data_IF_774192538610
#
_entry.id   IF_774192538610
#
_cell.length_a   1.000
_cell.length_b   1.000
_cell.length_c   1.000
_cell.angle_alpha   90.00
_cell.angle_beta   90.00
_cell.angle_gamma   90.00
#
_symmetry.space_group_name_H-M   'P 1'
#
loop_
_entity.id
_entity.type
_entity.pdbx_description
1 polymer ?
#
# COMPACT_ATOMS: atom_id res chain seq x y z
N UNK A 1 12.16 -36.58 10.07
CA UNK A 1 11.35 -35.37 10.89
C UNK A 1 12.00 -33.70 10.32
N UNK A 2 11.16 -33.30 9.71
CA UNK A 2 11.46 -31.99 9.23
C UNK A 2 11.04 -30.99 10.18
N UNK A 3 11.87 -30.39 10.94
CA UNK A 3 11.40 -28.89 11.62
C UNK A 3 10.65 -28.04 10.48
N UNK A 4 9.57 -27.52 10.87
CA UNK A 4 8.91 -26.45 10.19
C UNK A 4 9.21 -25.27 11.06
N UNK A 5 10.63 -25.04 10.21
CA UNK A 5 11.00 -23.42 10.82
C UNK A 5 9.36 -22.43 10.32
N UNK A 6 8.89 -22.11 11.80
CA UNK A 6 8.17 -21.02 11.88
C UNK A 6 8.80 -19.73 11.50
N UNK A 7 8.51 -19.00 10.31
CA UNK A 7 8.99 -18.01 9.63
C UNK A 7 8.72 -16.98 10.91
N UNK A 8 9.59 -16.22 11.49
CA UNK A 8 9.36 -15.55 12.81
C UNK A 8 9.86 -14.07 12.36
N UNK A 9 8.73 -13.31 12.10
CA UNK A 9 8.79 -11.91 11.95
C UNK A 9 8.92 -11.03 13.27
N UNK A 10 9.84 -10.13 13.25
CA UNK A 10 9.84 -9.43 14.28
C UNK A 10 9.10 -8.44 14.17
N UNK A 11 8.27 -7.11 14.73
CA UNK A 11 7.46 -5.91 14.32
C UNK A 11 8.66 -4.97 14.72
N UNK A 12 9.18 -3.96 13.94
CA UNK A 12 10.17 -3.12 14.28
C UNK A 12 9.58 -1.71 14.61
N UNK A 13 8.47 -1.18 13.75
CA UNK A 13 8.11 -0.19 13.66
C UNK A 13 6.50 -0.11 13.03
N UNK A 14 5.77 0.27 13.42
CA UNK A 14 4.52 0.71 12.63
C UNK A 14 4.33 2.42 12.17
N UNK A 15 4.23 2.90 10.91
CA UNK A 15 3.61 3.93 10.55
C UNK A 15 2.57 4.28 10.01
N UNK A 16 2.33 5.59 9.87
CA UNK A 16 1.02 6.17 9.12
C UNK A 16 1.56 7.21 8.31
N UNK A 17 1.77 6.66 7.27
CA UNK A 17 1.64 7.62 5.98
C UNK A 17 0.46 8.13 5.28
N UNK A 18 0.65 9.40 5.86
CA UNK A 18 -0.37 10.48 4.99
C UNK A 18 -0.04 11.07 3.83
N UNK A 19 -0.72 11.17 2.67
CA UNK A 19 -0.16 12.53 1.36
C UNK A 19 -0.02 13.86 2.03
N UNK A 20 1.13 13.97 1.18
CA UNK A 20 1.16 15.03 1.99
C UNK A 20 0.48 16.46 1.33
N UNK A 21 0.15 17.46 1.81
CA UNK A 21 -0.19 18.69 1.20
C UNK A 21 0.28 19.22 0.11
N UNK A 22 -0.18 19.88 -0.37
CA UNK A 22 0.20 20.56 -1.99
C UNK A 22 1.66 21.26 -1.61
N UNK A 23 2.21 21.05 -2.13
CA UNK A 23 3.72 21.49 -1.68
C UNK A 23 4.66 22.86 -1.46
N UNK A 24 4.13 23.63 0.06
CA UNK A 24 5.46 24.24 0.83
C UNK A 24 6.50 23.53 1.10
N UNK A 25 7.91 23.50 0.64
CA UNK A 25 8.66 22.83 0.58
C UNK A 25 9.35 22.94 2.24
N UNK A 26 9.44 21.88 3.06
CA UNK A 26 9.44 21.53 3.95
C UNK A 26 10.52 20.72 3.66
N UNK A 27 11.84 20.97 3.93
CA UNK A 27 13.03 20.51 3.80
C UNK A 27 12.95 19.48 4.95
N UNK A 28 12.95 17.79 4.96
CA UNK A 28 13.44 16.75 6.02
C UNK A 28 13.83 16.17 5.97
N UNK A 29 15.36 16.38 6.88
CA UNK A 29 16.46 15.79 6.94
C UNK A 29 15.76 14.09 7.76
N UNK A 30 15.50 12.98 6.95
CA UNK A 30 15.15 11.72 7.89
C UNK A 30 16.42 10.64 7.18
N UNK A 31 16.03 9.34 8.75
CA UNK A 31 17.08 8.72 8.16
C UNK A 31 16.82 7.65 7.00
N UNK A 32 18.08 7.05 6.51
CA UNK A 32 17.89 6.17 5.64
C UNK A 32 16.56 5.14 5.05
N UNK A 33 16.05 5.17 6.17
CA UNK A 33 14.85 4.36 5.87
C UNK A 33 13.73 4.77 6.02
N UNK A 34 13.82 6.40 6.24
CA UNK A 34 12.73 7.41 6.13
C UNK A 34 12.43 7.61 4.77
N UNK A 35 13.56 7.88 3.86
CA UNK A 35 13.08 8.05 2.72
C UNK A 35 12.01 7.05 1.55
N UNK A 36 11.89 5.80 1.88
CA UNK A 36 10.69 5.50 1.68
C UNK A 36 9.37 5.88 1.56
N UNK A 37 9.53 6.57 2.73
CA UNK A 37 7.79 7.17 3.47
C UNK A 37 7.53 8.68 2.69
N UNK A 38 9.03 8.99 2.44
CA UNK A 38 8.52 10.69 1.67
C UNK A 38 8.05 9.88 -0.04
N UNK A 39 8.20 9.21 -0.44
CA UNK A 39 8.23 8.75 -1.73
C UNK A 39 6.64 8.41 -2.04
N UNK A 40 6.99 7.26 -0.73
CA UNK A 40 5.19 6.66 -0.59
C UNK A 40 4.13 7.61 -0.65
N UNK A 41 4.60 8.85 0.34
CA UNK A 41 3.63 9.87 0.67
C UNK A 41 3.26 10.76 -0.82
N UNK A 42 4.93 11.55 -1.23
CA UNK A 42 4.17 11.45 -2.49
C UNK A 42 3.40 11.09 -3.54
N UNK A 43 3.49 9.36 -3.99
CA UNK A 43 2.66 8.98 -4.80
C UNK A 43 1.27 9.10 -4.11
N UNK A 44 0.90 9.00 -2.75
CA UNK A 44 -0.47 9.20 -2.41
C UNK A 44 -1.39 10.18 -2.52
N UNK A 45 -0.18 11.40 -2.62
CA UNK A 45 -1.06 12.33 -3.31
C UNK A 45 -1.76 12.29 -4.17
N UNK A 46 -1.38 11.60 -5.41
CA UNK A 46 -1.94 11.12 -6.52
C UNK A 46 -2.97 10.22 -6.91
N UNK A 47 -2.71 9.34 -5.98
CA UNK A 47 -3.88 8.06 -5.45
C UNK A 47 -4.45 8.65 -4.34
N UNK A 48 -4.95 9.47 -3.94
CA UNK A 48 -5.48 9.82 -2.51
C UNK A 48 -6.80 8.87 -2.24
N UNK A 49 -7.57 8.13 -2.62
CA UNK A 49 -8.30 6.99 -2.42
C UNK A 49 -7.86 6.01 -1.43
N UNK A 50 -6.68 5.81 -2.34
CA UNK A 50 -6.24 4.76 -1.29
C UNK A 50 -5.32 4.50 -0.15
N UNK A 51 -5.24 6.06 0.42
CA UNK A 51 -4.89 6.23 2.13
C UNK A 51 -6.27 6.11 2.62
N UNK A 52 -7.04 6.23 1.73
CA UNK A 52 -8.63 6.55 2.19
C UNK A 52 -9.74 5.16 3.09
N UNK A 53 -10.33 5.22 3.09
CA UNK A 53 -11.32 4.29 3.63
C UNK A 53 -12.52 3.97 2.79
N UNK A 54 -13.11 2.61 2.63
CA UNK A 54 -14.22 2.09 2.57
C UNK A 54 -15.47 2.20 3.71
N UNK A 55 -16.62 2.79 3.90
CA UNK A 55 -17.77 3.11 4.89
C UNK A 55 -19.09 2.23 4.69
N UNK A 56 -19.27 1.89 5.29
CA UNK A 56 -20.41 1.46 5.40
C UNK A 56 -21.70 2.53 6.55
N UNK A 57 -22.11 3.42 6.20
CA UNK A 57 -23.13 3.98 6.72
C UNK A 57 -24.06 3.49 7.43
N UNK A 58 -24.72 3.06 8.65
CA UNK A 58 -25.30 2.78 9.08
C UNK A 58 -26.99 3.00 8.15
N UNK A 59 -27.25 3.94 8.42
CA UNK A 59 -28.09 4.79 7.36
C UNK A 59 -28.51 4.74 5.66
N UNK A 60 -27.43 3.82 5.12
CA UNK A 60 -27.41 3.65 3.75
C UNK A 60 -26.70 2.07 3.13
N UNK A 61 -27.14 1.02 2.50
CA UNK A 61 -26.48 -0.09 1.49
C UNK A 61 -25.74 0.12 0.68
N UNK A 62 -25.10 1.23 0.50
CA UNK A 62 -23.78 1.67 -0.08
C UNK A 62 -22.61 2.01 -0.19
N UNK A 63 -21.37 1.41 0.32
CA UNK A 63 -20.42 1.56 0.76
C UNK A 63 -20.05 3.02 -0.31
N UNK A 64 -19.58 3.73 0.63
CA UNK A 64 -18.89 5.10 -0.15
C UNK A 64 -17.15 4.86 0.22
N UNK A 65 -15.89 4.97 -0.90
CA UNK A 65 -14.87 5.21 -0.89
C UNK A 65 -14.72 6.63 -0.50
N UNK A 66 -13.75 6.67 0.56
CA UNK A 66 -13.01 8.45 0.95
C UNK A 66 -12.42 8.32 1.53
N UNK A 67 -11.47 9.79 1.33
CA UNK A 67 -10.26 10.09 2.47
C UNK A 67 -10.88 11.12 2.72
N UNK A 68 -10.42 11.71 4.15
CA UNK A 68 -10.64 12.63 4.87
C UNK A 68 -8.90 13.31 5.51
N UNK A 69 -8.81 14.09 5.68
CA UNK A 69 -7.45 14.86 5.93
C UNK A 69 -7.30 14.33 6.99
N UNK A 70 -5.70 13.67 7.12
CA UNK A 70 -5.79 12.76 8.62
C UNK A 70 -5.85 11.15 8.11
N UNK A 71 -6.60 10.85 7.15
CA UNK A 71 -6.23 9.76 6.46
C UNK A 71 -4.61 9.49 6.01
N UNK A 72 -4.46 7.93 6.13
CA UNK A 72 -3.31 7.42 6.03
C UNK A 72 -3.44 5.59 5.94
N UNK A 73 -2.03 5.62 5.15
CA UNK A 73 -1.29 4.41 5.07
C UNK A 73 -0.70 3.98 6.11
N UNK A 74 -1.39 2.94 6.51
CA UNK A 74 -0.42 1.71 7.68
C UNK A 74 1.14 1.11 6.98
N UNK A 75 1.89 1.77 7.38
CA UNK A 75 2.97 1.07 6.76
C UNK A 75 4.10 0.25 8.16
N UNK A 76 3.93 -1.10 7.92
CA UNK A 76 5.17 -1.54 8.81
C UNK A 76 6.17 -2.28 8.43
N UNK A 77 7.29 -1.94 9.76
CA UNK A 77 8.81 -2.32 9.30
C UNK A 77 8.86 -3.92 10.38
N UNK A 78 9.58 -4.30 9.66
CA UNK A 78 9.68 -5.62 10.20
C UNK A 78 11.24 -6.38 10.18
N UNK A 79 11.74 -7.33 10.67
CA UNK A 79 12.76 -8.27 10.16
C UNK A 79 12.34 -9.50 10.56
N UNK A 80 12.94 -10.74 9.44
CA UNK A 80 12.37 -11.61 9.59
C UNK A 80 13.99 -12.49 9.42
N UNK A 81 14.02 -13.76 10.21
CA UNK A 81 15.11 -14.77 10.69
C UNK A 81 14.73 -15.52 9.09
N UNK A 82 14.25 -15.93 8.02
CA UNK A 82 14.15 -16.83 7.46
C UNK A 82 14.90 -16.47 6.12
N UNK A 83 15.01 -17.45 5.41
CA UNK A 83 16.10 -17.23 4.21
C UNK A 83 15.26 -16.90 3.08
N UNK A 84 15.79 -15.84 2.85
CA UNK A 84 15.29 -15.06 2.27
C UNK A 84 15.26 -15.67 -0.02
N UNK A 85 16.47 -15.78 0.25
CA UNK A 85 16.92 -16.79 -1.25
C UNK A 85 15.99 -18.03 -1.35
N UNK A 86 15.16 -19.09 -0.57
CA UNK A 86 14.35 -19.81 -0.34
C UNK A 86 13.37 -19.13 -0.63
N UNK A 87 12.73 -18.48 0.28
CA UNK A 87 11.40 -17.87 -0.41
C UNK A 87 11.11 -17.01 -1.62
N UNK A 88 11.98 -16.86 -1.77
CA UNK A 88 12.46 -15.81 -3.58
C UNK A 88 12.88 -17.06 -4.84
N UNK A 89 12.59 -18.23 -4.53
CA UNK A 89 13.03 -19.37 -5.22
C UNK A 89 11.93 -19.72 -5.82
N UNK A 90 11.86 -20.10 -6.99
CA UNK A 90 10.81 -20.89 -7.99
C UNK A 90 10.40 -22.52 -7.22
N UNK A 91 11.09 -22.55 -5.92
CA UNK A 91 10.24 -24.30 -5.57
C UNK A 91 9.23 -24.16 -4.81
N UNK A 92 8.46 -24.95 -5.97
CA UNK A 92 7.08 -25.20 -5.51
C UNK A 92 6.85 -26.16 -4.20
N UNK A 93 7.86 -26.05 -3.34
CA UNK A 93 7.46 -27.15 -1.97
C UNK A 93 7.21 -25.50 -0.66
N UNK A 94 7.34 -24.72 -1.36
CA UNK A 94 7.07 -23.72 -0.49
C UNK A 94 6.03 -23.42 0.23
N UNK A 95 5.12 -23.51 1.67
CA UNK A 95 3.59 -23.25 1.45
C UNK A 95 3.38 -22.08 1.65
N UNK A 96 2.36 -21.76 1.18
CA UNK A 96 1.58 -20.52 0.99
C UNK A 96 2.17 -19.28 3.06
N UNK A 97 1.62 -20.41 3.90
CA UNK A 97 1.52 -20.09 5.33
C UNK A 97 2.61 -19.62 5.42
N UNK A 98 4.26 -19.55 4.73
CA UNK A 98 5.32 -19.25 5.05
C UNK A 98 5.31 -17.69 4.68
N UNK A 99 4.45 -17.26 3.67
CA UNK A 99 4.20 -15.97 3.60
C UNK A 99 3.33 -15.13 4.03
N UNK A 100 2.28 -15.40 4.94
CA UNK A 100 1.54 -14.86 5.78
C UNK A 100 2.00 -14.09 7.16
N UNK A 101 3.41 -14.27 7.69
CA UNK A 101 4.15 -13.21 8.31
C UNK A 101 4.50 -12.04 7.23
N UNK A 102 4.66 -11.81 6.15
CA UNK A 102 5.29 -11.12 5.08
C UNK A 102 4.09 -10.58 4.60
N UNK A 103 2.90 -10.69 5.34
CA UNK A 103 1.66 -9.28 4.50
C UNK A 103 1.25 -8.79 5.71
N UNK A 104 1.10 -7.02 5.22
CA UNK A 104 0.41 -6.53 6.92
C UNK A 104 -1.27 -7.13 6.93
N UNK A 105 -1.85 -6.88 8.18
CA UNK A 105 -3.12 -7.20 8.46
C UNK A 105 -3.80 -5.32 7.73
N UNK A 106 -4.92 -5.74 7.27
CA UNK A 106 -5.78 -4.24 6.81
C UNK A 106 -6.78 -4.23 7.82
N UNK A 107 -6.94 -2.88 8.09
CA UNK A 107 -7.29 -2.14 9.53
C UNK A 107 -8.55 -2.68 9.09
N UNK A 108 -9.74 -3.34 9.40
CA UNK A 108 -11.32 -3.60 8.95
C UNK A 108 -12.11 -3.52 10.25
N UNK A 109 -13.26 -3.21 10.37
CA UNK A 109 -14.05 -2.94 11.24
C UNK A 109 -15.97 -2.83 10.83
N UNK A 110 -16.90 -2.98 11.17
CA UNK A 110 -18.05 -3.23 10.84
C UNK A 110 -18.77 -2.12 10.26
N UNK A 111 -17.65 -0.75 10.72
CA UNK A 111 -18.21 0.68 9.74
C UNK A 111 -17.36 1.19 8.50
N UNK A 112 -15.81 0.82 8.88
CA UNK A 112 -15.23 0.81 7.90
C UNK A 112 -13.96 -0.06 7.63
N UNK A 113 -13.49 -0.14 6.14
CA UNK A 113 -11.79 -0.43 6.22
C UNK A 113 -11.44 -0.08 5.51
N UNK A 114 -10.00 -0.08 6.25
CA UNK A 114 -9.02 0.82 5.02
C UNK A 114 -8.80 0.03 3.60
N UNK A 115 -8.21 0.96 2.73
CA UNK A 115 -8.11 0.34 1.13
C UNK A 115 -6.81 -0.36 1.14
N UNK A 116 -5.56 -0.03 1.82
CA UNK A 116 -4.24 -0.20 1.95
C UNK A 116 -3.41 -0.69 2.92
N UNK A 117 -2.83 -1.40 3.19
CA UNK A 117 -1.70 -1.58 4.14
C UNK A 117 -0.37 -1.93 2.94
N UNK A 118 0.94 -1.64 3.67
CA UNK A 118 2.35 -2.42 3.52
C UNK A 118 3.12 -2.75 4.61
N UNK A 119 3.82 -3.81 4.45
CA UNK A 119 4.74 -4.00 5.05
C UNK A 119 6.17 -4.57 4.29
N UNK A 120 7.08 -3.52 4.52
CA UNK A 120 8.58 -3.43 4.48
C UNK A 120 9.56 -4.69 5.81
N UNK A 121 9.65 -6.06 5.18
CA UNK A 121 10.38 -7.17 5.29
C UNK A 121 11.33 -6.92 5.37
N UNK A 122 12.84 -6.86 6.30
CA UNK A 122 13.96 -7.06 5.91
C UNK A 122 14.34 -8.46 6.44
N UNK A 123 15.41 -9.25 5.67
CA UNK A 123 16.01 -10.22 5.83
C UNK A 123 18.02 -10.31 6.20
N UNK A 124 17.81 -9.91 7.06
CA UNK A 124 19.66 -9.26 7.39
C UNK A 124 20.52 -10.38 7.41
N UNK A 125 20.23 -12.00 7.32
CA UNK A 125 21.24 -13.19 6.91
C UNK A 125 21.25 -13.25 5.83
N UNK A 126 20.71 -12.84 4.60
CA UNK A 126 20.27 -13.39 3.37
C UNK A 126 20.41 -11.90 2.28
N UNK A 127 20.84 -10.90 2.88
CA UNK A 127 21.16 -9.50 2.62
C UNK A 127 19.59 -9.25 1.23
N UNK A 128 18.74 -9.04 1.69
CA UNK A 128 17.46 -8.77 0.82
C UNK A 128 16.20 -7.97 1.99
N UNK A 129 15.31 -7.77 1.20
CA UNK A 129 13.73 -7.54 1.75
C UNK A 129 12.34 -7.97 1.27
N UNK A 130 11.64 -7.52 1.52
CA UNK A 130 10.11 -8.18 0.77
C UNK A 130 9.19 -7.03 1.38
N UNK A 131 8.43 -6.50 0.04
CA UNK A 131 7.29 -5.76 0.41
C UNK A 131 5.68 -6.71 0.09
N UNK A 132 5.40 -6.38 1.43
CA UNK A 132 4.07 -7.16 1.70
C UNK A 132 2.54 -5.84 1.29
N UNK A 133 1.87 -6.20 0.50
CA UNK A 133 0.36 -5.31 0.29
C UNK A 133 -0.63 -6.20 0.73
N UNK A 134 -1.91 -5.45 1.54
CA UNK A 134 -2.93 -6.44 2.12
C UNK A 134 -3.42 -5.09 1.43
N UNK A 135 -4.82 -5.08 0.52
CA UNK A 135 -5.87 -4.09 0.33
C UNK A 135 -7.35 -4.15 0.21
N UNK A 136 -8.49 -4.16 0.16
CA UNK A 136 -9.56 -3.91 -0.24
C UNK A 136 -10.05 -3.97 -1.78
N UNK A 137 -10.21 -5.05 -2.13
CA UNK A 137 -10.49 -5.14 -3.62
C UNK A 137 -11.89 -4.55 -4.06
N UNK A 138 -12.93 -4.08 -3.61
CA UNK A 138 -13.77 -3.27 -3.92
C UNK A 138 -13.29 -2.10 -3.97
N UNK A 139 -12.54 -1.44 -3.67
CA UNK A 139 -11.75 -0.08 -4.18
C UNK A 139 -10.35 0.40 -5.26
N UNK A 140 -10.15 -1.45 -5.23
CA UNK A 140 -8.76 -1.33 -6.18
C UNK A 140 -8.77 -2.48 -7.25
N UNK A 141 -8.55 -2.51 -8.26
CA UNK A 141 -8.64 -3.36 -9.17
C UNK A 141 -6.66 -3.51 -9.52
N UNK A 142 -6.50 -4.56 -10.21
CA UNK A 142 -4.99 -5.10 -10.43
C UNK A 142 -4.27 -3.80 -11.04
N UNK A 143 -4.91 -2.98 -12.26
CA UNK A 143 -4.54 -1.90 -13.35
C UNK A 143 -4.33 -0.93 -12.26
N UNK A 144 -4.85 -0.26 -11.17
CA UNK A 144 -4.66 0.76 -10.43
C UNK A 144 -3.69 0.27 -9.36
N UNK A 145 -3.10 -1.15 -9.21
CA UNK A 145 -2.27 -0.98 -8.04
C UNK A 145 -0.91 -1.09 -8.69
N UNK A 146 -0.95 -1.91 -10.61
CA UNK A 146 0.49 -1.37 -10.76
C UNK A 146 0.57 -0.06 -11.45
N UNK A 147 -0.25 0.62 -11.95
CA UNK A 147 -0.58 1.91 -11.89
C UNK A 147 0.80 2.62 -10.42
N UNK A 148 0.18 1.99 -9.59
CA UNK A 148 0.39 3.21 -8.08
C UNK A 148 2.02 2.49 -7.86
N UNK A 149 2.21 1.10 -7.75
CA UNK A 149 3.22 0.84 -7.80
C UNK A 149 4.61 1.22 -8.67
N UNK A 150 4.05 0.83 -10.15
CA UNK A 150 4.98 2.21 -10.96
C UNK A 150 5.10 3.40 -10.77
N UNK A 151 4.46 4.81 -10.55
CA UNK A 151 4.27 5.64 -9.74
C UNK A 151 5.56 5.78 -8.59
N UNK A 152 5.35 4.53 -7.88
CA UNK A 152 5.55 4.94 -6.40
C UNK A 152 7.40 4.55 -7.08
N UNK A 153 7.61 3.40 -7.87
CA UNK A 153 9.18 3.42 -8.07
C UNK A 153 9.49 4.33 -8.77
N UNK A 154 8.68 4.86 -10.01
CA UNK A 154 9.12 6.12 -10.56
C UNK A 154 9.40 7.15 -10.02
N UNK A 155 8.62 7.75 -8.68
CA UNK A 155 9.43 8.51 -7.52
C UNK A 155 10.50 8.35 -6.85
N UNK A 156 10.70 6.60 -6.52
CA UNK A 156 11.64 6.72 -5.64
C UNK A 156 13.77 6.80 -6.68
N UNK A 157 12.75 7.04 -7.67
CA UNK A 157 14.24 7.12 -9.07
C UNK A 157 14.81 8.22 -9.05
N UNK A 158 13.62 9.22 -9.28
CA UNK A 158 13.57 10.37 -9.81
C UNK A 158 13.19 11.20 -8.34
N UNK A 159 14.15 12.79 -8.53
CA UNK A 159 14.43 13.62 -7.50
C UNK A 159 12.98 14.85 -7.04
N UNK A 160 12.88 14.86 -6.11
CA UNK A 160 11.09 15.06 -5.43
C UNK A 160 10.13 15.83 -6.58
N UNK A 161 10.98 16.91 -7.50
CA UNK A 161 10.81 17.67 -8.41
C UNK A 161 10.47 17.15 -9.66
N UNK A 162 10.19 16.08 -9.82
CA UNK A 162 10.22 15.19 -11.12
C UNK A 162 8.15 14.84 -10.95
N UNK A 163 7.80 15.29 -12.02
CA UNK A 163 6.52 15.16 -12.01
C UNK A 163 6.28 13.54 -12.66
N UNK A 164 4.99 13.06 -12.18
CA UNK A 164 4.40 11.81 -12.64
C UNK A 164 4.36 11.85 -14.39
N UNK A 165 4.80 11.61 -15.51
CA UNK A 165 4.11 11.16 -16.45
C UNK A 165 2.76 10.73 -16.60
N UNK A 166 1.83 11.61 -17.89
CA UNK A 166 0.45 11.61 -17.70
C UNK A 166 0.11 10.11 -17.90
N UNK A 167 0.96 9.45 -18.29
CA UNK A 167 0.70 7.42 -18.46
C UNK A 167 0.18 6.89 -17.00
N UNK A 168 1.25 7.70 -15.92
CA UNK A 168 1.14 6.97 -14.41
C UNK A 168 -0.01 8.23 -13.83
N UNK A 169 -0.82 9.38 -14.07
CA UNK A 169 -1.55 9.46 -13.40
C UNK A 169 -3.00 8.90 -13.96
N UNK A 170 -3.34 8.57 -12.11
CA UNK A 170 -5.05 8.00 -12.21
C UNK A 170 -5.42 8.69 -12.70
N UNK A 171 -6.80 8.37 -13.21
CA UNK A 171 -8.13 9.22 -13.75
C UNK A 171 -9.21 9.21 -13.24
N UNK A 172 -9.62 10.13 -12.15
CA UNK A 172 -10.96 9.70 -11.23
C UNK A 172 -12.19 10.63 -11.99
N UNK A 173 -12.02 11.22 -13.13
CA UNK A 173 -13.54 11.62 -13.62
C UNK A 173 -14.42 10.69 -14.14
N UNK A 174 -15.57 10.00 -12.85
CA UNK A 174 -16.49 9.62 -13.49
C UNK A 174 -17.78 9.97 -14.36
N UNK A 175 -17.66 11.20 -14.66
CA UNK A 175 -18.55 11.87 -15.02
C UNK A 175 -18.79 11.67 -16.84
N UNK A 176 -17.19 11.23 -17.20
CA UNK A 176 -17.00 11.75 -18.95
C UNK A 176 -17.71 10.67 -19.67
N UNK A 177 -18.06 8.72 -19.29
CA UNK A 177 -18.64 8.32 -19.83
C UNK A 177 -19.61 7.43 -19.15
N UNK A 178 -20.43 7.25 -18.13
CA UNK A 178 -21.41 6.91 -17.84
C UNK A 178 -23.05 7.33 -18.11
N UNK A 179 -23.58 7.18 -19.23
CA UNK A 179 -24.97 7.58 -19.30
C UNK A 179 -25.37 6.31 -18.58
N UNK A 180 -26.06 6.50 -17.61
CA UNK A 180 -27.08 5.43 -16.78
C UNK A 180 -28.27 5.35 -17.14
N UNK A 181 -28.28 4.95 -18.18
CA UNK A 181 -30.12 5.20 -18.84
C UNK A 181 -30.99 4.13 -17.78
N UNK A 182 -30.80 3.84 -16.96
CA UNK A 182 -31.64 3.20 -16.08
C UNK A 182 -31.97 3.78 -14.47
N UNK A 183 -30.81 4.95 -14.53
CA UNK A 183 -30.80 5.83 -12.88
C UNK A 183 -30.71 4.95 -11.94
N UNK A 184 -29.27 3.64 -12.32
CA UNK A 184 -29.36 3.20 -10.77
C UNK A 184 -28.28 3.49 -10.39
N UNK A 185 -28.41 4.76 -9.52
CA UNK A 185 -26.73 5.50 -8.75
C UNK A 185 -25.62 4.41 -8.47
N UNK A 186 -25.05 4.62 -9.23
CA UNK A 186 -23.99 3.71 -9.03
C UNK A 186 -22.66 4.15 -7.59
#
# INVERSE_FOLDING_TARGET
MAELSSTSVKLVEVCRVAPQPQPDVAEFSLPQTFFDLLWLSLTLQHFLPLAGNITWPQDSHKPVLSYVQGDAVSLTTAHSDADFHRLSSNDFNIEAKEYHPLVPRLAISREKAAVMAFQITLFPNSSGFSIGISMHHAALDGKTLFMFLKSWAHLCKHEPDTLLPDQLKPFYDRRVFIHDPAGLEL
#
